data_IF_178305591150
#
_entry.id   IF_178305591150
#
_cell.length_a   1.000
_cell.length_b   1.000
_cell.length_c   1.000
_cell.angle_alpha   90.00
_cell.angle_beta   90.00
_cell.angle_gamma   90.00
#
_symmetry.space_group_name_H-M   'P 1'
#
loop_
_entity.id
_entity.type
_entity.pdbx_description
1 polymer ?
#
# COMPACT_ATOMS: atom_id res chain seq x y z
N UNK A 1 -3.52 -2.94 12.93
CA UNK A 1 -3.36 -2.78 11.37
C UNK A 1 -4.57 -2.09 10.96
N UNK A 2 -4.64 -1.06 9.90
CA UNK A 2 -5.39 -0.31 8.98
C UNK A 2 -5.38 -0.44 7.63
N UNK A 3 -6.78 -0.14 7.03
CA UNK A 3 -6.56 0.34 5.56
C UNK A 3 -5.89 1.53 5.32
N UNK A 4 -4.65 1.29 4.16
CA UNK A 4 -4.28 2.79 4.36
C UNK A 4 -2.97 2.71 5.23
N UNK A 5 -2.62 1.89 6.32
CA UNK A 5 -1.49 1.71 6.74
C UNK A 5 0.09 1.43 6.26
N UNK A 6 0.99 2.81 6.26
CA UNK A 6 2.57 2.28 5.42
C UNK A 6 2.67 0.88 6.19
N UNK A 7 3.19 -0.46 5.48
CA UNK A 7 3.89 -0.84 6.95
C UNK A 7 5.43 -1.31 6.29
N UNK A 8 6.02 -2.29 7.02
CA UNK A 8 6.97 -3.46 6.26
C UNK A 8 6.60 -4.46 5.97
N UNK A 9 7.05 -4.70 4.79
CA UNK A 9 6.05 -6.70 5.44
C UNK A 9 7.61 -7.18 4.11
N UNK A 10 7.85 -8.48 4.46
CA UNK A 10 8.08 -9.11 3.38
C UNK A 10 7.28 -9.82 2.39
N UNK A 11 8.39 -8.96 1.12
CA UNK A 11 7.44 -9.32 -0.35
C UNK A 11 7.91 -10.53 -1.18
N UNK A 12 7.20 -11.50 -1.38
CA UNK A 12 7.41 -12.51 -2.72
C UNK A 12 8.64 -11.79 -3.55
N UNK A 13 10.11 -12.65 -3.32
CA UNK A 13 10.86 -12.40 -4.33
C UNK A 13 11.41 -11.21 -4.32
N UNK A 14 10.92 -10.09 -3.72
CA UNK A 14 11.21 -8.93 -3.37
C UNK A 14 12.21 -8.29 -2.02
N UNK A 15 11.92 -9.44 -1.21
CA UNK A 15 12.37 -9.25 -0.02
C UNK A 15 11.34 -7.83 0.87
N UNK A 16 12.19 -7.99 2.23
CA UNK A 16 11.45 -6.66 2.89
C UNK A 16 11.05 -5.31 2.38
N UNK A 17 10.03 -5.09 2.20
CA UNK A 17 9.61 -3.70 1.72
C UNK A 17 8.60 -2.76 2.12
N UNK A 18 8.50 -1.44 2.51
CA UNK A 18 7.24 -1.24 2.63
C UNK A 18 6.01 -0.96 1.94
N UNK A 19 4.94 -1.08 2.07
CA UNK A 19 3.86 -1.19 1.15
C UNK A 19 2.83 -0.66 2.45
N UNK A 20 1.43 -0.30 1.65
CA UNK A 20 0.60 -0.09 1.65
C UNK A 20 -0.91 -0.85 2.31
N UNK A 21 -1.05 -1.07 2.79
CA UNK A 21 -2.77 -2.62 3.00
C UNK A 21 -3.81 -1.91 2.29
N UNK A 22 -4.26 -2.40 1.80
CA UNK A 22 -4.86 -2.02 0.52
C UNK A 22 -6.67 -2.39 1.06
N UNK A 23 -6.55 -3.94 1.67
CA UNK A 23 -7.63 -4.71 2.08
C UNK A 23 -8.86 -4.09 2.50
N UNK A 24 -10.01 -4.36 2.37
CA UNK A 24 -11.15 -3.34 2.86
C UNK A 24 -11.39 -3.63 4.49
N UNK A 25 -11.35 -2.23 5.46
CA UNK A 25 -11.24 -2.28 6.64
C UNK A 25 -11.84 -3.35 7.69
N UNK A 26 -13.36 -3.42 7.05
CA UNK A 26 -13.88 -4.56 7.60
C UNK A 26 -13.47 -5.62 7.72
N UNK A 27 -12.66 -6.46 6.70
CA UNK A 27 -12.60 -7.94 6.71
C UNK A 27 -10.85 -7.75 7.87
N UNK A 28 -10.27 -7.17 7.45
CA UNK A 28 -8.81 -7.31 8.10
C UNK A 28 -8.80 -7.74 9.60
N UNK A 29 -9.57 -7.73 10.37
CA UNK A 29 -9.84 -8.38 11.80
C UNK A 29 -10.17 -10.22 11.36
N UNK A 30 -10.90 -10.40 10.33
CA UNK A 30 -10.58 -11.74 10.64
C UNK A 30 -10.15 -12.85 9.17
N UNK A 31 -9.19 -11.75 8.15
CA UNK A 31 -8.88 -12.98 7.48
C UNK A 31 -7.38 -12.83 7.76
N UNK A 32 -7.02 -14.37 7.16
CA UNK A 32 -5.94 -14.56 7.33
C UNK A 32 -4.68 -13.56 6.83
N UNK A 33 -5.19 -13.30 5.40
CA UNK A 33 -4.62 -12.81 4.73
C UNK A 33 -4.39 -11.57 4.57
N UNK A 34 -3.95 -10.43 4.33
CA UNK A 34 -4.08 -8.80 3.90
C UNK A 34 -3.31 -8.77 2.37
N UNK A 35 -4.01 -7.76 1.42
CA UNK A 35 -3.29 -7.12 0.37
C UNK A 35 -2.76 -6.18 0.41
N UNK A 36 -1.35 -6.17 -0.12
CA UNK A 36 -0.94 -4.65 -0.21
C UNK A 36 -0.30 -4.32 -1.15
N UNK A 37 -0.36 -3.22 -1.35
CA UNK A 37 0.50 -2.25 -2.54
C UNK A 37 1.51 -1.80 -2.26
N UNK A 38 2.82 -2.40 -3.35
CA UNK A 38 3.90 -1.99 -3.25
C UNK A 38 4.53 -0.69 -3.29
N UNK A 39 5.44 0.05 -2.08
CA UNK A 39 5.96 1.25 -2.24
C UNK A 39 7.21 1.41 -3.21
N UNK A 40 7.10 2.27 -4.14
CA UNK A 40 8.14 2.36 -4.83
C UNK A 40 8.86 3.60 -5.08
N UNK A 41 9.99 4.17 -4.97
CA UNK A 41 10.94 5.47 -5.16
C UNK A 41 10.68 5.80 -6.92
N UNK A 42 10.35 4.69 -7.44
CA UNK A 42 10.81 4.82 -9.44
C UNK A 42 9.02 5.53 -9.45
N UNK A 43 9.18 6.93 -9.55
CA UNK A 43 8.05 7.06 -9.92
C UNK A 43 7.61 7.37 -11.33
N UNK A 44 6.48 6.92 -11.98
CA UNK A 44 6.42 6.91 -13.63
C UNK A 44 5.29 7.77 -13.97
N UNK A 45 4.51 8.67 -12.85
CA UNK A 45 3.93 9.45 -13.35
C UNK A 45 2.49 9.23 -13.92
N UNK A 46 2.01 7.66 -13.45
CA UNK A 46 0.93 6.91 -13.61
C UNK A 46 -0.07 7.38 -12.69
N UNK A 47 -1.71 7.54 -13.31
CA UNK A 47 -2.95 7.39 -12.45
C UNK A 47 -3.26 5.81 -11.55
N UNK A 48 -2.24 5.15 -11.58
CA UNK A 48 -2.02 3.95 -10.79
C UNK A 48 -1.33 4.01 -9.75
N UNK A 49 -0.67 5.44 -9.28
CA UNK A 49 0.24 5.62 -8.71
C UNK A 49 0.02 6.94 -7.35
N UNK A 50 0.13 6.89 -6.35
CA UNK A 50 0.00 7.86 -5.41
C UNK A 50 1.02 8.27 -4.77
N UNK A 51 1.65 9.52 -4.42
CA UNK A 51 2.56 9.88 -3.93
C UNK A 51 2.60 10.25 -2.69
N UNK A 52 3.54 9.73 -2.07
CA UNK A 52 3.88 9.69 -0.15
C UNK A 52 4.99 10.52 -0.64
N UNK A 53 5.76 10.84 1.02
CA UNK A 53 6.62 11.80 1.25
C UNK A 53 7.00 11.13 3.24
N UNK A 54 7.86 11.74 3.81
CA UNK A 54 8.14 11.57 4.95
C UNK A 54 7.20 11.68 6.04
N UNK A 55 6.20 12.73 5.71
CA UNK A 55 4.65 12.33 6.73
C UNK A 55 4.60 11.05 6.64
N UNK A 56 4.34 10.06 5.58
CA UNK A 56 4.18 8.74 6.10
C UNK A 56 5.12 7.70 6.13
N UNK A 57 6.59 7.80 6.90
CA UNK A 57 7.47 7.78 7.36
C UNK A 57 8.13 6.74 6.41
N UNK A 58 8.36 7.18 5.51
CA UNK A 58 9.58 7.19 4.77
C UNK A 58 10.68 7.76 4.26
N UNK A 59 11.70 7.48 3.91
CA UNK A 59 12.97 7.74 4.15
C UNK A 59 13.09 8.79 2.22
N UNK A 60 12.34 8.58 1.29
CA UNK A 60 12.47 9.12 0.32
C UNK A 60 11.00 9.05 -0.50
N UNK A 61 10.97 10.45 -1.36
CA UNK A 61 9.75 10.67 -1.81
C UNK A 61 9.70 9.54 -2.76
N UNK A 62 8.27 9.07 -2.59
CA UNK A 62 7.98 7.72 -3.16
C UNK A 62 6.62 7.55 -3.50
N UNK A 63 6.00 6.22 -4.43
CA UNK A 63 4.50 6.41 -4.82
C UNK A 63 4.07 4.67 -4.26
N UNK A 64 2.91 4.65 -3.99
CA UNK A 64 2.34 3.77 -3.85
C UNK A 64 1.61 3.23 -5.62
N UNK A 65 2.44 1.98 -5.78
CA UNK A 65 2.30 1.14 -7.12
C UNK A 65 0.77 0.61 -6.84
N UNK A 66 -0.40 0.61 -7.68
CA UNK A 66 -1.44 -0.11 -7.31
C UNK A 66 -1.59 -1.03 -8.56
N UNK A 67 -0.34 -0.89 -9.78
CA UNK A 67 -0.75 -1.76 -10.22
C UNK A 67 0.00 -3.19 -9.76
N UNK A 68 0.72 -3.25 -8.52
CA UNK A 68 1.36 -4.04 -7.98
C UNK A 68 0.92 -4.22 -6.86
N UNK A 69 0.40 -5.68 -6.37
CA UNK A 69 -0.45 -5.75 -5.77
C UNK A 69 0.12 -7.30 -5.03
N UNK A 70 -0.02 -7.67 -3.86
CA UNK A 70 0.24 -8.72 -3.30
C UNK A 70 -0.45 -9.35 -2.25
N UNK A 71 -0.80 -9.92 -2.30
CA UNK A 71 -1.24 -10.83 -1.01
C UNK A 71 -0.90 -11.72 -0.40
N UNK A 72 -0.33 -11.24 1.61
CA UNK A 72 0.51 -12.20 2.21
C UNK A 72 -0.35 -12.49 3.28
N UNK A 73 0.31 -13.60 4.12
CA UNK A 73 -0.03 -14.29 5.53
C UNK A 73 0.02 -12.64 6.26
N UNK A 74 -0.98 -12.08 6.84
CA UNK A 74 -0.65 -10.67 8.01
C UNK A 74 0.64 -11.28 8.74
N UNK A 75 1.04 -12.82 9.22
CA UNK A 75 2.04 -12.71 9.93
C UNK A 75 3.78 -12.22 9.10
N UNK A 76 3.69 -11.80 8.19
CA UNK A 76 4.73 -11.21 7.55
C UNK A 76 4.56 -10.14 7.31
N UNK A 77 3.69 -9.47 8.03
CA UNK A 77 3.55 -8.02 7.88
C UNK A 77 4.16 -7.79 8.85
N UNK A 78 5.31 -6.34 9.10
CA UNK A 78 6.19 -6.03 10.30
C UNK A 78 5.54 -4.86 10.60
N UNK A 79 6.10 -3.73 11.22
CA UNK A 79 5.95 -2.52 11.72
C UNK A 79 5.13 -1.49 10.75
N UNK A 80 4.07 -1.18 11.68
CA UNK A 80 3.53 -0.01 11.38
C UNK A 80 4.56 1.60 11.65
N UNK A 81 5.14 2.03 9.97
CA UNK A 81 5.76 3.36 9.73
C UNK A 81 5.29 4.60 9.74
N UNK A 82 3.55 4.60 9.34
CA UNK A 82 2.76 5.86 9.06
C UNK A 82 1.29 5.66 8.49
N UNK A 83 0.90 6.24 8.20
CA UNK A 83 -0.16 5.94 7.33
C UNK A 83 -0.81 7.65 6.40
N UNK A 84 -1.40 6.69 5.50
CA UNK A 84 -1.92 7.69 4.49
C UNK A 84 -2.92 8.79 5.09
N UNK A 85 -3.26 10.04 4.75
CA UNK A 85 -4.46 11.07 5.36
C UNK A 85 -5.37 10.56 4.38
N UNK A 86 -6.56 11.63 4.66
CA UNK A 86 -7.76 11.41 4.09
C UNK A 86 -7.98 11.67 2.59
N UNK A 87 -6.86 12.34 2.46
CA UNK A 87 -6.85 13.38 0.76
C UNK A 87 -6.10 11.89 0.24
N UNK A 88 -5.02 11.35 0.63
CA UNK A 88 -4.06 10.11 0.05
C UNK A 88 -4.69 8.39 -0.40
N UNK A 89 -6.13 8.72 1.01
CA UNK A 89 -6.70 7.08 1.09
C UNK A 89 -7.60 7.46 -0.64
N UNK A 90 -8.13 8.76 -0.20
CA UNK A 90 -9.20 9.05 -1.63
C UNK A 90 -8.15 8.71 -2.55
N UNK A 91 -7.60 9.24 -3.08
CA UNK A 91 -6.55 8.86 -4.99
C UNK A 91 -6.00 7.10 -4.42
N UNK A 92 -5.84 6.89 -3.84
CA UNK A 92 -5.41 4.96 -3.46
C UNK A 92 -6.73 5.13 -3.82
N UNK A 93 -7.95 5.18 -3.37
CA UNK A 93 -9.56 4.31 -3.89
C UNK A 93 -9.70 4.41 -5.65
N UNK A 94 -9.10 6.02 -5.87
CA UNK A 94 -9.39 6.06 -7.10
C UNK A 94 -8.06 5.22 -7.98
N UNK A 95 -6.76 5.90 -7.82
CA UNK A 95 -5.92 4.85 -8.41
C UNK A 95 -6.31 3.48 -8.18
N UNK A 96 -6.61 2.46 -7.17
CA UNK A 96 -6.82 0.74 -7.37
C UNK A 96 -8.39 0.77 -7.78
N UNK A 97 -9.07 2.07 -8.58
CA UNK A 97 -10.53 1.68 -9.24
C UNK A 97 -9.66 1.56 -10.76
N UNK A 98 -8.75 2.70 -11.03
CA UNK A 98 -8.05 2.52 -12.63
C UNK A 98 -7.41 1.41 -12.80
N UNK A 99 -6.49 1.26 -11.56
CA UNK A 99 -5.38 -0.32 -12.24
C UNK A 99 -6.44 -1.58 -11.99
N UNK A 100 -7.49 -1.94 -11.67
CA UNK A 100 -8.31 -3.07 -11.63
C UNK A 100 -9.73 -3.17 -12.43
N UNK A 101 -9.66 -1.73 -13.52
CA UNK A 101 -10.52 -1.92 -14.40
C UNK A 101 -12.21 -1.49 -13.99
N UNK A 102 -12.18 -1.03 -13.04
CA UNK A 102 -13.78 -1.18 -12.29
C UNK A 102 -13.95 -0.07 -12.76
N UNK A 103 -13.42 1.27 -13.27
CA UNK A 103 -14.41 2.80 -13.74
C UNK A 103 -14.74 2.21 -15.10
#
# INVERSE_FOLDING_TARGET
MNRGDVVDVDLPELGRRPAVIVTRQVAIAFLADVTVASITSRMRGLPTEVRLDHAQGLDHDSVVNCDNLFTVPKTVVGRVRGELDPAQVHQLDTALTIALGLD
#
